data_IF_681247666863
#
_entry.id   IF_681247666863
#
_cell.length_a   1.000
_cell.length_b   1.000
_cell.length_c   1.000
_cell.angle_alpha   90.00
_cell.angle_beta   90.00
_cell.angle_gamma   90.00
#
_symmetry.space_group_name_H-M   'P 1'
#
loop_
_entity.id
_entity.type
_entity.pdbx_description
1 polymer ?
#
# COMPACT_ATOMS: atom_id res chain seq x y z
N UNK A 1 -17.15 -15.56 21.15
CA UNK A 1 -16.92 -14.21 20.89
C UNK A 1 -16.82 -14.34 19.36
N UNK A 2 -17.58 -13.35 18.73
CA UNK A 2 -18.16 -13.52 17.38
C UNK A 2 -17.09 -12.07 17.54
N UNK A 3 -16.04 -12.71 16.94
CA UNK A 3 -15.01 -11.18 15.64
C UNK A 3 -15.77 -11.22 15.07
N UNK A 4 -16.34 -9.93 14.61
CA UNK A 4 -17.43 -9.11 13.35
C UNK A 4 -15.64 -8.75 12.85
N UNK A 5 -15.62 -9.49 11.56
CA UNK A 5 -14.88 -9.82 10.62
C UNK A 5 -14.67 -8.17 9.75
N UNK A 6 -14.26 -6.78 10.56
CA UNK A 6 -14.65 -5.70 9.85
C UNK A 6 -13.23 -5.57 9.23
N UNK A 7 -13.95 -5.46 7.42
CA UNK A 7 -13.82 -5.86 6.56
C UNK A 7 -13.65 -4.13 5.66
N UNK A 8 -13.70 -3.56 6.60
CA UNK A 8 -12.94 -1.60 6.22
C UNK A 8 -12.66 -1.07 7.52
N UNK A 9 -11.32 -0.23 7.40
CA UNK A 9 -10.33 0.29 8.26
C UNK A 9 -9.96 1.60 7.84
N UNK A 10 -9.80 2.14 8.47
CA UNK A 10 -9.05 3.68 8.25
C UNK A 10 -8.47 3.92 9.70
N UNK A 11 -7.32 4.51 9.54
CA UNK A 11 -6.11 5.07 10.73
C UNK A 11 -5.45 5.99 10.36
N UNK A 12 -5.41 6.88 11.06
CA UNK A 12 -4.35 8.06 11.02
C UNK A 12 -3.14 7.76 12.36
N UNK A 13 -1.99 7.95 12.47
CA UNK A 13 -1.08 7.56 13.14
C UNK A 13 -1.17 8.73 14.24
N UNK A 14 -1.37 10.07 13.86
CA UNK A 14 -1.67 11.14 15.17
C UNK A 14 -2.89 10.71 15.81
N UNK A 15 -3.89 10.06 15.48
CA UNK A 15 -4.63 9.09 16.39
C UNK A 15 -4.52 8.11 17.39
N UNK A 16 -3.72 7.23 16.95
CA UNK A 16 -3.24 5.96 17.61
C UNK A 16 -1.48 5.71 17.18
N UNK A 17 -0.66 6.27 18.19
CA UNK A 17 0.55 6.43 17.43
C UNK A 17 1.48 5.37 17.40
N UNK A 18 1.05 4.09 18.36
CA UNK A 18 2.09 3.16 18.29
C UNK A 18 3.54 3.11 18.49
N UNK A 19 3.43 4.86 19.43
CA UNK A 19 5.66 4.72 19.87
C UNK A 19 6.12 3.61 20.36
N UNK A 20 6.57 2.58 20.15
CA UNK A 20 7.88 1.91 20.62
C UNK A 20 6.88 0.83 20.35
N UNK A 21 6.09 -0.33 19.97
CA UNK A 21 4.99 -0.87 19.85
C UNK A 21 4.26 -1.05 18.21
N UNK A 22 4.69 -2.27 18.03
CA UNK A 22 4.48 -3.12 16.97
C UNK A 22 2.95 -3.08 16.70
N UNK A 23 1.98 -2.78 16.21
CA UNK A 23 0.66 -3.11 15.93
C UNK A 23 0.34 -3.27 14.19
N UNK A 24 -0.46 -5.03 15.01
CA UNK A 24 -0.55 -5.91 13.70
C UNK A 24 -1.93 -6.00 13.80
N UNK A 25 -3.27 -5.72 12.85
CA UNK A 25 -4.43 -6.16 13.04
C UNK A 25 -4.90 -6.88 11.56
N UNK A 26 -5.94 -7.83 10.87
CA UNK A 26 -6.41 -8.22 9.96
C UNK A 26 -7.94 -7.49 9.76
N UNK A 27 -8.43 -6.95 8.66
CA UNK A 27 -9.18 -6.68 8.26
C UNK A 27 -9.72 -7.32 6.66
N UNK A 28 -11.06 -8.53 7.45
CA UNK A 28 -11.10 -9.10 5.93
C UNK A 28 -9.79 -10.13 5.60
N UNK A 29 -9.18 -9.91 4.28
CA UNK A 29 -7.93 -10.31 3.66
C UNK A 29 -6.95 -9.86 3.63
N UNK A 30 -6.99 -8.33 4.50
CA UNK A 30 -6.14 -7.70 4.35
C UNK A 30 -5.52 -7.21 6.01
N UNK A 31 -4.47 -7.30 5.70
CA UNK A 31 -3.21 -7.25 6.89
C UNK A 31 -2.53 -5.99 7.26
N UNK A 32 -3.11 -5.00 8.04
CA UNK A 32 -2.31 -3.80 8.60
C UNK A 32 -1.38 -3.75 9.59
N UNK A 33 -0.32 -3.71 9.46
CA UNK A 33 1.15 -3.29 10.12
C UNK A 33 1.21 -2.04 10.55
N UNK A 34 1.86 -1.47 11.77
CA UNK A 34 1.96 -0.13 12.10
C UNK A 34 2.98 -0.11 12.78
N UNK A 35 4.14 0.86 13.29
CA UNK A 35 4.60 1.12 13.92
C UNK A 35 5.07 2.69 14.30
N UNK A 36 4.99 3.18 15.27
CA UNK A 36 5.22 4.87 15.22
C UNK A 36 6.21 5.63 15.26
N UNK A 37 7.47 4.53 15.29
CA UNK A 37 8.92 4.80 15.74
C UNK A 37 9.58 4.68 17.08
N UNK A 38 10.72 4.78 17.68
CA UNK A 38 11.29 4.45 18.48
C UNK A 38 11.36 5.72 19.31
N UNK A 39 10.92 5.95 20.78
CA UNK A 39 10.64 7.01 21.51
C UNK A 39 12.29 7.43 22.01
N UNK A 40 13.15 6.50 22.27
CA UNK A 40 14.37 6.86 22.68
C UNK A 40 15.10 7.44 21.53
N UNK A 41 14.81 6.97 20.22
CA UNK A 41 15.66 7.56 19.31
C UNK A 41 14.75 8.94 18.93
N UNK A 42 14.22 9.35 19.20
CA UNK A 42 13.53 10.96 19.49
C UNK A 42 12.36 10.61 18.52
N UNK A 43 11.38 9.95 18.31
CA UNK A 43 10.34 9.84 17.76
C UNK A 43 9.48 10.39 19.18
N UNK A 44 8.34 11.07 18.37
CA UNK A 44 7.02 12.30 19.56
C UNK A 44 5.89 11.98 18.85
N UNK A 45 5.50 11.82 17.18
CA UNK A 45 4.55 11.60 16.33
C UNK A 45 4.54 10.59 15.50
N UNK A 46 3.59 10.05 15.23
CA UNK A 46 3.47 9.02 14.42
C UNK A 46 2.66 9.51 12.95
N UNK A 47 3.02 9.83 11.76
CA UNK A 47 2.20 10.69 10.56
C UNK A 47 1.41 10.00 9.21
N UNK A 48 2.03 8.96 9.75
CA UNK A 48 1.22 7.29 8.89
C UNK A 48 -0.16 7.23 8.84
N UNK A 49 -0.75 7.01 7.12
CA UNK A 49 -1.79 6.58 7.16
C UNK A 49 -2.41 5.61 6.58
N UNK A 50 -3.82 4.58 6.99
CA UNK A 50 -4.21 3.77 6.21
C UNK A 50 -5.48 3.85 6.08
N UNK A 51 -6.01 3.14 4.60
CA UNK A 51 -7.55 3.08 4.44
C UNK A 51 -7.32 1.40 3.91
N UNK A 52 -8.35 0.67 4.65
CA UNK A 52 -8.41 -0.42 3.53
C UNK A 52 -9.65 -1.50 3.74
N UNK A 53 -9.99 -2.10 2.45
CA UNK A 53 -11.37 -2.48 2.21
C UNK A 53 -11.12 -3.66 1.54
N UNK A 54 -11.55 -4.61 2.23
CA UNK A 54 -11.74 -5.79 1.87
C UNK A 54 -12.87 -6.56 1.58
N UNK A 55 -14.05 -7.08 0.30
CA UNK A 55 -14.40 -7.36 -0.11
C UNK A 55 -14.71 -8.69 -0.76
N UNK A 56 -13.71 -9.38 -0.71
CA UNK A 56 -13.68 -10.94 -1.32
C UNK A 56 -12.89 -11.12 -2.69
N UNK A 57 -14.13 -10.59 -3.40
CA UNK A 57 -14.09 -10.06 -4.76
C UNK A 57 -12.78 -9.09 -5.36
N UNK A 58 -13.07 -8.26 -4.38
CA UNK A 58 -11.66 -7.33 -5.03
C UNK A 58 -11.78 -6.22 -3.31
N UNK A 59 -10.15 -6.24 -3.14
CA UNK A 59 -9.74 -5.07 -2.02
C UNK A 59 -9.13 -3.81 -2.53
N UNK A 60 -9.36 -3.10 -1.76
CA UNK A 60 -8.53 -1.66 -2.23
C UNK A 60 -8.05 -1.05 -0.98
N UNK A 61 -6.52 -0.88 -1.07
CA UNK A 61 -5.66 -0.26 0.01
C UNK A 61 -5.36 1.08 -0.50
N UNK A 62 -5.26 2.32 0.76
CA UNK A 62 -4.34 3.03 0.72
C UNK A 62 -3.43 3.48 1.89
N UNK A 63 -2.27 3.56 1.21
CA UNK A 63 -1.15 3.62 2.46
C UNK A 63 -0.64 5.03 2.08
N UNK A 64 -0.13 5.86 3.30
CA UNK A 64 -0.18 7.94 3.05
C UNK A 64 1.16 7.44 4.13
N UNK A 65 2.57 8.01 4.05
CA UNK A 65 3.30 8.87 4.60
C UNK A 65 3.36 10.49 4.76
N UNK A 66 2.85 10.72 6.14
CA UNK A 66 2.94 12.02 6.47
C UNK A 66 4.32 12.82 6.24
N UNK A 67 4.60 13.96 5.96
CA UNK A 67 5.68 14.48 6.04
C UNK A 67 5.51 16.32 6.91
N UNK A 68 5.91 16.65 7.69
CA UNK A 68 6.04 17.66 8.87
C UNK A 68 4.17 17.57 9.98
N UNK A 69 3.28 17.19 9.34
CA UNK A 69 1.90 17.03 9.79
C UNK A 69 1.42 15.71 9.29
N UNK A 70 0.18 15.45 10.41
CA UNK A 70 -0.61 14.40 10.00
C UNK A 70 -1.65 14.81 9.11
N UNK A 71 -2.12 16.31 9.05
CA UNK A 71 -3.36 16.77 8.71
C UNK A 71 -3.64 16.77 7.23
N UNK A 72 -2.47 16.10 6.26
CA UNK A 72 -2.72 15.74 4.79
C UNK A 72 -3.26 14.82 4.83
N UNK A 73 -2.43 13.25 5.72
CA UNK A 73 -2.92 12.43 5.73
C UNK A 73 -4.83 12.24 6.11
N UNK A 74 -4.86 13.16 7.27
CA UNK A 74 -5.96 13.00 7.41
C UNK A 74 -7.14 13.31 6.42
N UNK A 75 -6.82 14.43 5.87
CA UNK A 75 -7.44 14.70 4.48
C UNK A 75 -7.73 14.11 3.89
N UNK A 76 -6.57 13.55 3.05
CA UNK A 76 -6.68 12.01 2.15
C UNK A 76 -7.54 10.94 2.46
N UNK A 77 -7.17 10.50 3.52
CA UNK A 77 -8.52 9.58 4.15
C UNK A 77 -9.30 9.81 4.15
N UNK A 78 -9.72 10.62 4.61
CA UNK A 78 -11.04 11.25 4.97
C UNK A 78 -11.71 11.63 3.45
N UNK A 79 -10.87 12.22 2.51
CA UNK A 79 -11.52 11.99 1.36
C UNK A 79 -12.21 11.26 0.98
N UNK A 80 -11.12 10.18 0.74
CA UNK A 80 -11.05 8.70 -0.04
C UNK A 80 -12.43 7.68 0.90
N UNK A 81 -12.35 7.80 1.82
CA UNK A 81 -13.53 7.02 3.14
C UNK A 81 -14.83 7.75 2.40
N UNK A 82 -15.10 8.71 1.84
CA UNK A 82 -16.44 9.10 1.50
C UNK A 82 -16.44 9.00 0.73
N UNK A 83 -16.08 8.45 -0.21
CA UNK A 83 -15.84 7.65 -1.62
C UNK A 83 -16.19 6.14 -2.07
N UNK A 84 -16.07 5.62 -0.50
CA UNK A 84 -16.36 4.51 -0.45
C UNK A 84 -17.86 3.23 -1.25
N UNK A 85 -18.49 4.11 -1.77
CA UNK A 85 -19.96 3.60 -1.97
C UNK A 85 -19.67 3.97 -3.51
N UNK A 86 -19.27 5.29 -3.60
CA UNK A 86 -18.79 5.36 -5.42
C UNK A 86 -18.03 4.49 -6.02
N UNK A 87 -17.07 4.14 -5.33
CA UNK A 87 -15.33 3.06 -5.89
C UNK A 87 -16.59 2.03 -5.46
N UNK A 88 -16.90 1.73 -4.19
CA UNK A 88 -17.74 -0.04 -4.58
C UNK A 88 -18.67 -0.15 -5.78
N UNK A 89 -19.61 0.76 -6.43
CA UNK A 89 -20.56 0.73 -7.41
C UNK A 89 -19.46 0.44 -8.68
N UNK A 90 -18.02 1.39 -9.02
CA UNK A 90 -17.22 0.85 -9.83
C UNK A 90 -16.46 -0.48 -9.77
N UNK A 91 -16.64 -0.74 -8.48
CA UNK A 91 -15.57 -2.41 -8.84
C UNK A 91 -17.38 -3.43 -9.20
N UNK A 92 -18.39 -3.28 -10.04
CA UNK A 92 -18.98 -3.96 -10.34
C UNK A 92 -18.93 -4.20 -11.97
N UNK A 93 -18.22 -2.89 -12.56
CA UNK A 93 -17.65 -2.72 -13.58
C UNK A 93 -17.16 -3.79 -14.31
N UNK A 94 -17.10 -4.21 -15.69
CA UNK A 94 -15.99 -5.31 -16.10
C UNK A 94 -14.49 -5.28 -15.88
N UNK A 95 -13.63 -5.64 -15.99
CA UNK A 95 -12.08 -5.86 -15.60
C UNK A 95 -11.45 -5.00 -16.49
N UNK A 96 -12.18 -5.09 -17.95
CA UNK A 96 -11.63 -4.22 -18.82
C UNK A 96 -11.93 -1.98 -18.45
N UNK A 97 -12.54 -1.67 -17.58
CA UNK A 97 -13.03 -0.66 -17.20
C UNK A 97 -12.65 -0.21 -16.32
N UNK A 98 -13.24 -1.21 -15.34
CA UNK A 98 -12.43 -0.77 -13.68
C UNK A 98 -11.57 -0.11 -13.18
N UNK A 99 -10.52 0.06 -13.66
CA UNK A 99 -9.44 0.47 -13.29
C UNK A 99 -9.66 2.10 -14.02
N UNK A 100 -9.88 1.81 -15.01
CA UNK A 100 -9.35 3.80 -15.79
C UNK A 100 -10.74 4.51 -14.75
N UNK A 101 -11.40 3.75 -14.39
CA UNK A 101 -13.06 4.29 -13.69
C UNK A 101 -12.84 4.96 -12.30
N UNK A 102 -12.06 4.17 -11.65
CA UNK A 102 -10.90 4.37 -10.62
C UNK A 102 -10.44 5.42 -10.57
N UNK A 103 -9.37 5.50 -11.50
CA UNK A 103 -8.47 6.24 -11.57
C UNK A 103 -8.41 8.07 -12.00
N UNK A 104 -9.76 7.75 -13.70
CA UNK A 104 -10.42 9.22 -13.30
C UNK A 104 -11.14 9.73 -12.42
N UNK A 105 -11.56 9.06 -10.88
CA UNK A 105 -12.70 9.32 -10.07
C UNK A 105 -11.73 9.83 -8.93
N UNK A 106 -10.28 9.33 -8.69
CA UNK A 106 -9.62 9.44 -8.15
C UNK A 106 -9.14 10.51 -8.42
N UNK A 107 -8.59 11.02 -9.56
CA UNK A 107 -7.78 12.19 -10.24
C UNK A 107 -8.86 13.57 -10.10
N UNK A 108 -9.91 13.36 -10.82
CA UNK A 108 -10.91 14.10 -10.64
C UNK A 108 -11.08 14.74 -9.40
N UNK A 109 -11.39 13.82 -8.10
CA UNK A 109 -11.20 14.62 -6.99
C UNK A 109 -10.46 14.98 -6.33
N UNK A 110 -8.55 14.75 -6.60
CA UNK A 110 -7.40 15.33 -6.21
C UNK A 110 -7.23 16.79 -7.23
N UNK A 111 -7.88 16.83 -8.15
CA UNK A 111 -7.22 17.91 -9.46
C UNK A 111 -8.75 19.20 -8.82
N UNK A 112 -9.78 18.36 -8.20
CA UNK A 112 -10.86 19.71 -7.45
C UNK A 112 -10.26 20.65 -7.05
N UNK A 113 -10.86 22.07 -7.76
CA UNK A 113 -10.38 23.07 -6.67
C UNK A 113 -10.61 23.77 -5.56
N UNK A 114 -12.06 22.40 -4.58
CA UNK A 114 -12.71 22.21 -3.54
C UNK A 114 -11.50 21.75 -2.49
N UNK A 115 -10.62 20.45 -3.44
CA UNK A 115 -9.87 19.91 -2.53
C UNK A 115 -8.19 20.46 -2.83
N UNK A 116 -7.99 21.16 -3.31
CA UNK A 116 -6.68 21.80 -3.66
C UNK A 116 -6.92 22.58 -2.20
N UNK A 117 -8.21 23.11 -2.41
CA UNK A 117 -8.08 25.09 -1.25
C UNK A 117 -8.30 24.22 0.16
N UNK A 118 -8.42 23.14 0.10
CA UNK A 118 -8.27 22.14 1.48
C UNK A 118 -6.95 22.25 1.80
N UNK A 119 -6.56 21.79 0.48
CA UNK A 119 -4.56 21.26 0.75
C UNK A 119 -4.13 22.30 1.07
N UNK A 120 -4.13 23.77 0.69
CA UNK A 120 -3.60 24.95 1.11
C UNK A 120 -3.94 25.16 2.45
N UNK A 121 -4.88 24.69 3.13
CA UNK A 121 -5.38 25.37 4.36
C UNK A 121 -4.32 24.22 5.90
N UNK A 122 -4.01 22.99 4.97
CA UNK A 122 -3.39 22.08 6.16
C UNK A 122 -1.95 22.17 6.33
N UNK A 123 -1.45 21.67 7.37
CA UNK A 123 0.24 21.66 7.28
C UNK A 123 0.38 20.28 6.78
N UNK A 124 1.69 20.16 6.49
CA UNK A 124 2.56 19.12 5.54
C UNK A 124 2.10 18.93 4.47
N UNK A 125 2.41 17.60 4.05
CA UNK A 125 1.92 17.20 2.56
C UNK A 125 2.19 15.45 3.44
N UNK A 126 1.88 14.88 2.28
CA UNK A 126 1.17 13.16 2.09
C UNK A 126 2.21 12.89 1.13
N UNK A 127 3.10 11.47 0.97
CA UNK A 127 2.98 10.73 0.21
C UNK A 127 2.25 9.69 -0.46
N UNK A 128 1.80 9.51 -1.30
CA UNK A 128 0.16 8.39 -1.33
C UNK A 128 0.09 7.30 -2.49
N UNK A 129 -0.04 5.92 -1.68
CA UNK A 129 0.02 5.40 -2.64
C UNK A 129 -1.15 4.75 -2.10
N UNK A 130 -2.34 4.25 -3.81
CA UNK A 130 -3.44 4.14 -3.53
C UNK A 130 -3.16 2.35 -4.90
N UNK A 131 -4.18 1.48 -4.32
CA UNK A 131 -4.06 -0.02 -4.79
C UNK A 131 -5.55 -1.16 -4.59
N UNK A 132 -5.46 -1.08 -6.31
CA UNK A 132 -6.46 -1.88 -6.04
C UNK A 132 -6.64 -3.32 -7.01
N UNK A 133 -6.70 -4.37 -5.97
CA UNK A 133 -7.08 -5.61 -6.76
C UNK A 133 -8.47 -6.24 -7.07
N UNK A 134 -8.56 -6.52 -8.77
CA UNK A 134 -10.18 -6.99 -9.04
C UNK A 134 -9.38 -8.43 -9.72
N UNK A 135 -10.11 -9.88 -9.29
CA UNK A 135 -9.56 -10.37 -10.45
C UNK A 135 -8.40 -11.03 -10.11
N UNK A 136 -7.38 -10.80 -11.14
CA UNK A 136 -6.36 -11.10 -11.25
C UNK A 136 -5.52 -9.70 -11.71
N UNK A 137 -5.99 -9.17 -11.77
CA UNK A 137 -5.25 -8.13 -12.22
C UNK A 137 -4.79 -6.47 -10.75
N UNK A 138 -3.98 -6.44 -10.79
CA UNK A 138 -3.81 -5.20 -9.81
C UNK A 138 -3.41 -3.71 -10.52
N UNK A 139 -3.89 -2.51 -9.75
CA UNK A 139 -3.99 -1.62 -10.39
C UNK A 139 -3.33 -0.87 -8.79
N UNK A 140 -2.80 0.32 -9.27
CA UNK A 140 -2.18 1.36 -8.47
C UNK A 140 -1.58 2.71 -8.93
N UNK A 141 -1.83 3.78 -8.08
CA UNK A 141 -1.55 5.12 -8.03
C UNK A 141 -0.47 5.89 -7.23
N UNK A 142 0.43 5.93 -7.51
CA UNK A 142 1.65 6.50 -6.72
C UNK A 142 2.08 7.76 -6.89
N UNK A 143 1.88 8.68 -5.35
CA UNK A 143 2.52 9.94 -5.53
C UNK A 143 2.98 9.56 -4.52
N UNK A 144 4.70 10.25 -4.65
CA UNK A 144 5.56 9.87 -3.58
C UNK A 144 6.63 8.89 -3.69
N UNK A 145 6.88 8.34 -2.64
CA UNK A 145 8.17 7.31 -2.25
C UNK A 145 7.11 5.89 -1.16
N UNK A 146 6.33 6.08 -1.21
CA UNK A 146 5.90 4.79 -0.68
C UNK A 146 6.09 3.69 -1.51
N UNK A 147 5.82 2.27 -1.84
CA UNK A 147 6.40 1.12 -2.37
C UNK A 147 5.30 -0.14 -2.28
N UNK A 148 4.76 -0.57 -3.52
CA UNK A 148 4.12 -1.73 -3.84
C UNK A 148 5.08 -2.81 -4.64
N UNK A 149 4.69 -4.13 -3.98
CA UNK A 149 5.53 -5.07 -3.91
C UNK A 149 4.63 -6.38 -4.58
N UNK A 150 4.95 -7.24 -5.79
CA UNK A 150 3.87 -8.45 -5.65
C UNK A 150 5.28 -9.54 -6.09
N UNK A 151 4.66 -9.87 -4.88
CA UNK A 151 6.19 -11.18 -4.38
C UNK A 151 5.20 -12.84 -4.90
N UNK A 152 6.01 -13.31 -6.10
CA UNK A 152 5.21 -14.53 -6.41
C UNK A 152 6.93 -15.05 -7.01
N UNK A 153 6.56 -16.50 -7.24
CA UNK A 153 7.86 -17.69 -7.16
C UNK A 153 8.87 -17.20 -8.54
N UNK A 154 7.75 -16.54 -9.76
CA UNK A 154 8.23 -16.49 -10.72
C UNK A 154 8.66 -15.33 -10.87
N UNK A 155 8.40 -14.27 -10.66
CA UNK A 155 8.64 -13.13 -10.24
C UNK A 155 9.81 -12.67 -9.90
N UNK A 156 10.45 -13.24 -8.55
CA UNK A 156 11.46 -13.70 -7.29
C UNK A 156 12.32 -14.04 -8.56
N UNK A 157 12.51 -15.41 -9.28
CA UNK A 157 13.01 -15.61 -9.90
C UNK A 157 13.68 -14.92 -11.24
N UNK A 158 13.43 -13.74 -10.77
CA UNK A 158 13.32 -12.81 -12.40
C UNK A 158 13.92 -11.49 -11.63
N UNK A 159 13.91 -11.49 -10.18
CA UNK A 159 14.44 -10.36 -9.42
C UNK A 159 13.51 -9.38 -9.57
N UNK A 160 12.30 -9.37 -10.35
CA UNK A 160 10.89 -8.50 -9.98
C UNK A 160 10.65 -8.58 -8.77
N UNK A 161 10.04 -7.52 -8.34
CA UNK A 161 9.57 -7.23 -7.03
C UNK A 161 8.81 -5.71 -7.25
N UNK A 162 9.57 -4.86 -6.65
CA UNK A 162 8.41 -4.03 -7.29
C UNK A 162 7.92 -3.45 -8.11
N UNK A 163 6.60 -3.05 -8.29
CA UNK A 163 5.57 -2.05 -9.26
C UNK A 163 5.74 -1.15 -9.63
N UNK A 164 6.13 0.03 -8.35
CA UNK A 164 6.52 1.66 -9.16
C UNK A 164 7.86 1.75 -8.02
N UNK A 165 8.04 3.27 -8.28
CA UNK A 165 9.59 3.14 -7.85
C UNK A 165 9.20 4.50 -7.23
N UNK A 166 10.36 5.12 -6.27
CA UNK A 166 10.27 6.00 -5.51
C UNK A 166 10.31 7.30 -6.38
N UNK A 167 9.31 8.17 -5.89
CA UNK A 167 9.75 9.68 -6.50
C UNK A 167 9.82 10.54 -5.42
N UNK A 168 10.90 11.05 -4.91
CA UNK A 168 11.06 12.17 -4.09
C UNK A 168 10.29 13.21 -4.30
N UNK A 169 10.11 14.39 -3.71
CA UNK A 169 9.64 15.58 -3.56
C UNK A 169 7.83 15.61 -4.78
N UNK A 170 7.74 14.27 -4.65
CA UNK A 170 6.04 14.44 -5.20
C UNK A 170 5.07 14.19 -4.03
N UNK A 171 4.05 14.98 -4.00
CA UNK A 171 3.05 15.27 -2.45
C UNK A 171 2.01 15.27 -2.47
N UNK A 172 0.99 15.46 -1.94
CA UNK A 172 -0.69 15.51 -2.04
C UNK A 172 -0.65 16.62 -0.33
N UNK A 173 -1.28 18.03 -0.10
CA UNK A 173 -0.89 18.83 0.51
C UNK A 173 -0.72 20.38 0.58
N UNK A 174 -0.55 20.50 1.56
CA UNK A 174 0.71 21.99 1.41
C UNK A 174 1.47 22.48 -0.12
N UNK A 175 2.18 21.52 0.09
CA UNK A 175 2.99 20.79 -1.39
C UNK A 175 1.98 20.25 -1.72
N UNK A 176 1.84 20.09 -3.31
CA UNK A 176 0.88 19.90 -3.93
C UNK A 176 1.15 19.41 -5.80
N UNK A 177 1.19 17.93 -5.71
CA UNK A 177 1.61 17.91 -7.05
C UNK A 177 0.41 18.45 -7.91
N UNK A 178 -0.80 18.49 -7.84
CA UNK A 178 -1.93 18.78 -8.31
C UNK A 178 -1.76 20.26 -8.69
N UNK A 179 -1.09 21.00 -8.53
CA UNK A 179 -1.26 22.57 -8.48
C UNK A 179 0.15 22.93 -9.58
N UNK A 180 0.78 21.62 -9.58
CA UNK A 180 1.93 21.92 -11.23
C UNK A 180 0.69 22.07 -12.48
N UNK A 181 1.66 22.84 -13.62
CA UNK A 181 0.59 22.44 -14.69
C UNK A 181 0.61 21.03 -15.18
N UNK A 182 1.68 20.46 -14.99
CA UNK A 182 1.72 18.91 -15.03
C UNK A 182 2.06 18.16 -13.78
N UNK A 183 0.71 17.46 -13.04
CA UNK A 183 1.00 16.61 -12.04
C UNK A 183 1.50 15.50 -12.55
N UNK A 184 2.55 14.92 -11.17
CA UNK A 184 3.48 14.06 -11.25
C UNK A 184 2.61 13.11 -10.06
N UNK A 185 2.56 11.85 -10.87
CA UNK A 185 2.45 10.65 -10.74
C UNK A 185 2.69 9.92 -10.87
N UNK A 186 2.82 8.63 -10.37
CA UNK A 186 2.62 7.09 -11.49
C UNK A 186 1.91 6.29 -11.78
N UNK A 187 1.15 5.77 -12.34
CA UNK A 187 -0.01 4.47 -12.37
C UNK A 187 -0.10 3.53 -13.23
N UNK A 188 -0.25 2.69 -12.57
CA UNK A 188 -0.20 1.22 -14.09
C UNK A 188 -1.26 0.25 -13.12
N UNK A 189 -1.04 -0.97 -14.21
CA UNK A 189 -1.94 -2.40 -14.28
C UNK A 189 -0.87 -3.64 -14.10
N UNK A 190 -1.07 -4.43 -13.43
CA UNK A 190 -0.55 -5.63 -13.46
C UNK A 190 -1.29 -6.95 -12.94
N UNK A 191 -0.75 -8.13 -14.66
CA UNK A 191 -1.95 -9.15 -14.66
C UNK A 191 -0.74 -9.61 -13.40
N UNK A 192 -1.58 -10.39 -12.02
CA UNK A 192 -1.00 -11.57 -11.16
C UNK A 192 -0.61 -12.96 -11.99
N UNK A 193 0.25 -13.56 -11.37
CA UNK A 193 0.89 -14.82 -12.01
C UNK A 193 -0.02 -16.09 -11.09
N UNK A 194 -0.30 -16.86 -11.75
CA UNK A 194 -0.76 -18.40 -11.50
C UNK A 194 -0.47 -18.88 -10.25
N UNK A 195 -1.60 -19.34 -9.23
CA UNK A 195 -0.87 -19.21 -7.55
C UNK A 195 -0.89 -18.35 -6.84
N UNK A 196 -0.19 -18.22 -5.87
CA UNK A 196 -0.08 -17.77 -4.70
C UNK A 196 0.69 -16.21 -5.12
N UNK A 197 -0.33 -14.86 -5.26
CA UNK A 197 1.03 -14.05 -4.93
C UNK A 197 0.53 -12.85 -4.08
N UNK A 198 1.68 -12.13 -3.31
CA UNK A 198 1.47 -11.50 -1.84
C UNK A 198 1.78 -10.69 -2.64
N UNK A 199 0.73 -9.66 -2.13
CA UNK A 199 0.72 -8.09 -2.47
C UNK A 199 1.50 -7.50 -1.02
N UNK A 200 2.61 -6.35 -0.94
CA UNK A 200 2.99 -5.62 0.00
C UNK A 200 3.09 -4.20 -0.48
N UNK A 201 2.91 -3.78 0.49
CA UNK A 201 2.67 -1.92 0.18
C UNK A 201 2.90 -1.49 1.69
N UNK A 202 4.56 -0.36 1.43
CA UNK A 202 5.17 -0.05 2.74
C UNK A 202 5.44 1.47 2.81
N UNK A 203 5.35 1.97 3.58
CA UNK A 203 5.72 3.47 3.92
C UNK A 203 7.75 3.40 3.72
N UNK A 204 8.29 4.44 3.39
CA UNK A 204 9.98 4.13 3.51
C UNK A 204 10.47 4.35 5.15
N UNK A 205 9.72 4.69 6.19
CA UNK A 205 9.98 4.30 7.67
C UNK A 205 10.53 2.46 7.37
N UNK A 206 9.61 1.84 6.69
CA UNK A 206 9.85 0.01 6.75
C UNK A 206 11.31 0.21 5.68
N UNK A 207 11.57 0.95 4.97
CA UNK A 207 12.97 0.54 4.21
C UNK A 207 14.49 0.92 4.71
N UNK A 208 14.16 2.52 5.15
CA UNK A 208 15.17 3.20 5.45
C UNK A 208 15.45 2.99 6.83
N UNK A 209 14.68 1.95 7.69
CA UNK A 209 15.33 2.34 9.32
C UNK A 209 16.37 1.27 9.36
N UNK A 210 17.22 1.82 9.95
CA UNK A 210 18.60 1.32 10.59
C UNK A 210 19.28 1.11 9.91
N UNK A 211 19.74 -0.23 9.54
CA UNK A 211 21.08 -0.50 8.03
C UNK A 211 20.30 -0.45 7.08
N UNK A 212 19.23 -0.20 7.14
CA UNK A 212 18.30 -0.19 5.24
C UNK A 212 18.30 -1.48 4.58
N UNK A 213 17.44 -2.53 5.82
CA UNK A 213 17.77 -3.70 5.39
C UNK A 213 16.38 -3.93 4.58
N UNK A 214 15.54 -3.43 4.26
CA UNK A 214 14.71 -3.92 3.66
C UNK A 214 14.66 -2.91 2.11
N UNK A 215 15.59 -1.95 2.15
CA UNK A 215 15.88 -1.13 0.91
C UNK A 215 16.14 -2.34 -0.12
N UNK A 216 16.65 -3.85 0.29
CA UNK A 216 16.88 -4.57 -0.78
C UNK A 216 15.76 -6.13 -0.98
N UNK A 217 14.82 -5.63 -1.86
CA UNK A 217 14.14 -5.99 -2.22
C UNK A 217 14.30 -7.21 -1.87
N UNK A 218 14.57 -8.80 -2.14
CA UNK A 218 15.05 -9.62 -1.29
C UNK A 218 14.29 -10.27 -0.03
N UNK A 219 14.93 -9.06 0.82
CA UNK A 219 15.43 -9.48 2.44
C UNK A 219 13.63 -9.71 2.76
N UNK A 220 12.88 -8.24 2.30
CA UNK A 220 11.79 -8.03 2.57
C UNK A 220 10.88 -9.13 2.19
N UNK A 221 11.21 -9.58 0.58
CA UNK A 221 10.05 -10.85 0.21
C UNK A 221 10.55 -12.15 0.85
N UNK A 222 12.01 -12.59 1.86
CA UNK A 222 12.39 -13.43 2.32
C UNK A 222 11.82 -13.82 3.36
N UNK A 223 11.40 -12.33 4.50
CA UNK A 223 10.90 -12.24 5.51
C UNK A 223 9.40 -12.08 5.44
N UNK A 224 8.89 -11.78 4.60
CA UNK A 224 7.21 -11.96 4.35
C UNK A 224 6.63 -13.51 4.26
N UNK A 225 7.62 -13.70 3.02
CA UNK A 225 7.42 -15.62 2.63
C UNK A 225 7.68 -16.25 3.57
N UNK A 226 7.94 -16.53 4.31
CA UNK A 226 8.79 -17.24 5.73
C UNK A 226 7.47 -18.59 5.55
N UNK A 227 8.00 -19.58 5.44
CA UNK A 227 7.43 -21.21 5.03
C UNK A 227 6.66 -21.45 6.48
N UNK A 228 5.24 -22.04 6.90
CA UNK A 228 4.74 -21.80 7.31
C UNK A 228 3.95 -20.99 8.69
N UNK A 229 4.43 -19.75 8.33
CA UNK A 229 3.95 -18.72 8.95
C UNK A 229 2.78 -18.14 8.31
N UNK A 230 1.41 -17.25 9.51
CA UNK A 230 0.73 -16.34 8.47
C UNK A 230 1.00 -14.96 8.45
N UNK A 231 0.38 -14.48 7.26
CA UNK A 231 0.57 -13.29 6.83
C UNK A 231 0.54 -11.79 8.11
N UNK A 232 0.32 -12.37 9.34
CA UNK A 232 -0.03 -11.20 10.22
C UNK A 232 1.62 -11.37 10.85
N UNK A 233 1.90 -12.95 11.13
CA UNK A 233 3.24 -13.24 11.44
C UNK A 233 4.17 -12.51 11.29
N UNK A 234 4.16 -12.75 9.51
CA UNK A 234 5.40 -12.12 8.73
C UNK A 234 5.14 -10.79 8.84
N UNK A 235 4.10 -9.93 9.03
CA UNK A 235 4.08 -8.40 8.74
C UNK A 235 4.51 -8.20 10.42
N UNK A 236 4.24 -8.79 11.69
CA UNK A 236 5.11 -8.64 12.64
C UNK A 236 6.19 -8.98 12.98
N UNK A 237 6.81 -9.60 12.31
CA UNK A 237 8.26 -9.97 12.11
C UNK A 237 9.03 -8.70 11.68
N UNK A 238 8.59 -8.50 10.17
CA UNK A 238 9.01 -7.00 9.38
C UNK A 238 9.01 -6.01 9.99
N UNK A 239 8.07 -5.34 10.99
CA UNK A 239 8.20 -4.31 11.87
C UNK A 239 9.02 -4.93 13.39
N UNK A 240 8.76 -5.82 14.12
CA UNK A 240 9.60 -6.00 15.09
C UNK A 240 11.40 -5.61 14.46
N UNK A 241 11.62 -5.93 13.36
CA UNK A 241 13.03 -6.08 12.88
C UNK A 241 13.73 -4.53 12.83
N UNK A 242 12.31 -3.45 12.41
CA UNK A 242 12.18 -2.45 11.94
C UNK A 242 12.58 -1.73 13.78
N UNK A 243 11.32 -1.80 14.36
CA UNK A 243 11.68 -1.77 16.03
C UNK A 243 12.84 -1.90 16.71
N UNK A 244 13.58 -2.88 16.62
CA UNK A 244 14.86 -3.45 16.97
C UNK A 244 16.25 -2.69 16.36
N UNK A 245 16.13 -2.00 15.18
CA UNK A 245 17.11 -1.33 14.56
C UNK A 245 16.97 0.21 15.20
N UNK A 246 15.93 0.24 16.48
CA UNK A 246 15.59 1.55 16.58
C UNK A 246 15.52 3.23 15.90
N UNK A 247 14.60 2.84 14.79
CA UNK A 247 14.44 3.85 13.74
C UNK A 247 13.45 4.62 14.56
N UNK A 248 14.00 5.79 14.43
CA UNK A 248 12.96 7.29 14.57
C UNK A 248 11.91 7.16 13.96
N UNK A 249 11.78 6.92 12.33
CA UNK A 249 10.56 7.38 11.34
C UNK A 249 9.21 5.93 12.05
N UNK A 250 8.44 6.46 11.53
CA UNK A 250 6.81 5.46 11.53
C UNK A 250 6.60 4.59 10.34
N UNK A 251 6.89 3.37 10.41
CA UNK A 251 6.69 2.44 9.82
C UNK A 251 5.25 1.53 9.11
N UNK A 252 4.90 1.85 8.22
CA UNK A 252 3.27 1.38 7.78
C UNK A 252 3.57 0.07 6.74
N UNK A 253 2.77 -1.10 6.95
CA UNK A 253 3.08 -1.75 5.85
C UNK A 253 1.23 -2.68 5.88
N UNK A 254 0.85 -3.23 4.78
CA UNK A 254 -0.45 -3.32 4.76
C UNK A 254 -0.18 -4.77 3.57
N UNK A 255 -1.03 -5.77 3.45
CA UNK A 255 -0.47 -6.70 2.58
C UNK A 255 -1.43 -7.98 2.57
N UNK A 256 -1.69 -8.59 1.86
CA UNK A 256 -2.56 -9.64 1.45
C UNK A 256 -2.22 -10.33 0.51
N UNK A 257 -2.73 -12.04 0.45
CA UNK A 257 -2.63 -12.93 -0.36
C UNK A 257 -3.85 -13.11 -1.27
N UNK A 258 -3.23 -13.19 -2.54
CA UNK A 258 -4.29 -13.69 -3.48
C UNK A 258 -4.05 -15.15 -4.36
N UNK A 259 -4.57 -15.93 -4.35
CA UNK A 259 -4.52 -17.31 -5.01
C UNK A 259 -4.96 -17.02 -6.33
N UNK A 260 -4.16 -16.56 -7.66
CA UNK A 260 -4.78 -16.31 -8.46
C UNK A 260 -5.09 -18.18 -9.52
N UNK A 261 -6.38 -18.73 -9.74
CA UNK A 261 -6.75 -19.72 -10.35
C UNK A 261 -6.60 -19.29 -11.66
N UNK A 262 -7.00 -18.38 -12.37
CA UNK A 262 -6.17 -18.30 -14.01
C UNK A 262 -4.86 -18.13 -14.45
N UNK A 263 -4.81 -19.11 -15.74
CA UNK A 263 -3.90 -18.72 -16.20
C UNK A 263 -2.93 -17.69 -16.72
N UNK A 264 -2.03 -17.36 -16.00
CA UNK A 264 -1.08 -15.84 -16.57
C UNK A 264 -0.44 -15.78 -17.89
N UNK A 265 -0.13 -14.88 -18.41
CA UNK A 265 0.50 -14.63 -19.96
C UNK A 265 1.56 -15.13 -19.68
N UNK A 266 2.33 -15.66 -20.90
CA UNK A 266 3.79 -16.39 -21.01
C UNK A 266 4.13 -15.98 -22.39
N UNK A 267 5.28 -15.66 -22.80
CA UNK A 267 5.84 -15.07 -24.20
C UNK A 267 5.53 -16.58 -25.25
N UNK A 268 5.55 -16.23 -26.41
CA UNK A 268 4.87 -17.52 -27.53
C UNK A 268 6.10 -18.37 -27.67
N UNK A 269 7.29 -18.04 -26.87
CA UNK A 269 8.36 -19.29 -27.38
C UNK A 269 8.35 -20.13 -26.02
N UNK A 270 7.28 -20.00 -25.19
CA UNK A 270 7.52 -20.53 -23.68
C UNK A 270 6.01 -20.85 -23.30
N UNK A 271 4.98 -21.52 -24.43
CA UNK A 271 3.27 -21.64 -23.82
C UNK A 271 3.69 -22.86 -23.52
N UNK A 272 4.29 -23.91 -23.29
CA UNK A 272 4.41 -25.43 -22.98
C UNK A 272 5.50 -25.91 -22.13
N UNK A 273 6.29 -25.25 -21.74
CA UNK A 273 7.02 -26.07 -20.94
C UNK A 273 7.07 -25.76 -19.48
N UNK A 274 5.85 -25.23 -18.83
CA UNK A 274 5.36 -25.19 -17.10
C UNK A 274 4.12 -25.97 -17.77
N UNK A 275 4.33 -27.34 -18.21
CA UNK A 275 3.27 -28.20 -17.47
C UNK A 275 3.97 -29.26 -16.84
N UNK A 276 4.06 -28.70 -15.39
CA UNK A 276 3.99 -29.64 -14.23
C UNK A 276 4.74 -30.66 -14.40
N UNK A 277 6.06 -31.27 -13.72
CA UNK A 277 6.06 -32.02 -14.08
C UNK A 277 5.79 -32.61 -12.42
N UNK A 278 4.40 -33.60 -12.35
CA UNK A 278 4.00 -33.88 -10.80
C UNK A 278 5.16 -34.96 -10.52
#
# INVERSE_FOLDING_TARGET
MHTTNNRQHSWVGSSEMCLDEVSVKQYGDIVLGTYGGNISAGAKKNEDGALVWSNGDWEFAAILDGHNSAESVDLVVNTIQKEYENIKVMMNESIDTVFRSVENHILTIFQSTSFKEKCQKIKGETACLLCVRKENYIWWLSIGDCLIYVFHEELHKSGQYALNQRHFYEWIGNVNTFDLSIPCYSTGIRELRTGKNRIVIVTDGVLECGKRHYETPINLYNDMNRNNIKLEESAHHVLEHVHHQCGRDSATIISWDVDNKRKATYPSDQPERIKVRK
#
